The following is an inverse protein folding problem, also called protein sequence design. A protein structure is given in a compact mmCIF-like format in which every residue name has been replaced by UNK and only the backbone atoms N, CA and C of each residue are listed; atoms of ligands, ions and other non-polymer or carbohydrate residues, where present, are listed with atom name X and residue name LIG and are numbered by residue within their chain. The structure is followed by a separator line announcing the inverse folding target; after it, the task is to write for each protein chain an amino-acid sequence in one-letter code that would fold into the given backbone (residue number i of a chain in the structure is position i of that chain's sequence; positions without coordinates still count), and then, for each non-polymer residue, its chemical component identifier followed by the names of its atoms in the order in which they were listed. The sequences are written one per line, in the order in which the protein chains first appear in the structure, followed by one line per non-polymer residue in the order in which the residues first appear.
data_IF_144133765028
#
_entry.id   IF_144133765028
#
_cell.length_a   1.000
_cell.length_b   1.000
_cell.length_c   1.000
_cell.angle_alpha   90.00
_cell.angle_beta   90.00
_cell.angle_gamma   90.00
#
_symmetry.space_group_name_H-M   'P 1'
#
loop_
_entity.id
_entity.type
_entity.pdbx_description
1 polymer ?
#
# COMPACT_ATOMS: atom_id res chain seq x y z
N UNK A 1 -13.17 -39.46 21.61
CA UNK A 1 -11.91 -38.61 22.28
C UNK A 1 -12.51 -37.77 22.91
N UNK A 2 -12.98 -37.82 24.07
CA UNK A 2 -13.77 -36.93 25.23
C UNK A 2 -12.78 -35.35 25.25
N UNK A 3 -13.40 -34.03 24.51
CA UNK A 3 -12.53 -32.91 24.77
C UNK A 3 -13.12 -32.01 25.77
N UNK A 4 -12.00 -32.68 27.07
CA UNK A 4 -13.00 -31.93 28.55
C UNK A 4 -12.54 -30.11 28.30
N UNK A 5 -13.08 -29.38 27.65
CA UNK A 5 -12.88 -27.75 27.69
C UNK A 5 -13.79 -27.32 29.01
N UNK A 6 -12.99 -26.95 30.02
CA UNK A 6 -13.03 -25.96 30.83
C UNK A 6 -13.72 -24.65 30.76
N UNK A 7 -15.16 -24.60 30.61
CA UNK A 7 -15.51 -22.95 30.09
C UNK A 7 -15.10 -22.47 31.52
N UNK A 8 -14.48 -21.29 31.18
CA UNK A 8 -13.87 -19.90 32.49
C UNK A 8 -13.77 -18.86 31.86
N UNK A 9 -15.18 -18.07 31.20
CA UNK A 9 -14.96 -16.88 30.56
C UNK A 9 -15.11 -16.84 28.71
N UNK A 10 -15.33 -16.22 28.50
CA UNK A 10 -15.32 -15.98 26.54
C UNK A 10 -14.25 -16.17 26.19
N UNK A 11 -13.41 -16.84 26.20
CA UNK A 11 -11.93 -17.29 26.02
C UNK A 11 -12.07 -19.02 26.46
N UNK A 12 -11.69 -19.95 24.77
CA UNK A 12 -11.37 -21.27 25.10
C UNK A 12 -10.02 -21.25 25.05
N UNK A 13 -9.18 -21.96 26.15
CA UNK A 13 -7.92 -21.96 26.02
C UNK A 13 -7.90 -23.31 26.11
N UNK A 14 -6.36 -23.58 24.43
CA UNK A 14 -6.54 -24.98 24.18
C UNK A 14 -5.34 -25.55 24.99
N UNK A 15 -5.86 -26.39 26.00
CA UNK A 15 -4.44 -27.25 26.71
C UNK A 15 -3.73 -28.59 25.99
N UNK A 16 -2.35 -28.35 25.78
CA UNK A 16 -1.87 -29.30 24.88
C UNK A 16 -2.07 -30.83 25.52
N UNK A 17 -2.60 -31.09 24.91
CA UNK A 17 -2.58 -32.96 25.49
C UNK A 17 -1.35 -33.86 25.42
N UNK A 18 -0.73 -33.36 24.03
CA UNK A 18 -0.03 -34.44 23.45
C UNK A 18 1.73 -33.48 22.99
N UNK A 19 2.93 -33.88 23.25
CA UNK A 19 4.53 -32.88 22.78
C UNK A 19 4.33 -32.84 21.31
N UNK A 20 3.72 -33.59 20.20
CA UNK A 20 3.66 -33.38 19.27
C UNK A 20 2.87 -32.51 18.57
N UNK A 21 2.00 -31.41 19.55
CA UNK A 21 1.09 -30.77 19.18
C UNK A 21 1.62 -29.38 19.13
N UNK A 22 1.29 -28.20 18.10
CA UNK A 22 1.96 -26.96 18.34
C UNK A 22 1.40 -26.64 19.69
N UNK A 23 2.37 -25.62 19.92
CA UNK A 23 2.44 -24.80 21.36
C UNK A 23 2.66 -23.45 20.92
N UNK A 24 1.48 -22.45 21.79
CA UNK A 24 2.10 -20.69 21.52
C UNK A 24 3.28 -20.43 21.61
N UNK A 25 4.04 -21.45 22.19
CA UNK A 25 5.48 -21.41 22.21
C UNK A 25 6.50 -21.40 20.50
N UNK A 26 5.51 -21.39 19.58
CA UNK A 26 6.37 -21.67 18.35
C UNK A 26 5.96 -20.08 17.47
N UNK A 27 7.31 -19.41 18.19
CA UNK A 27 8.09 -18.16 17.27
C UNK A 27 7.47 -17.86 16.42
N UNK A 28 6.99 -18.88 15.38
CA UNK A 28 7.31 -18.20 13.78
C UNK A 28 5.33 -18.41 13.29
N UNK A 29 4.80 -17.76 14.62
CA UNK A 29 3.46 -16.94 13.88
C UNK A 29 3.56 -15.83 14.51
N UNK A 30 4.68 -14.78 13.85
CA UNK A 30 4.43 -13.60 13.64
C UNK A 30 3.09 -13.31 13.57
N UNK A 31 2.03 -13.08 14.72
CA UNK A 31 0.59 -12.49 14.13
C UNK A 31 0.93 -11.17 13.88
N UNK A 32 1.68 -10.81 12.39
CA UNK A 32 1.80 -9.74 12.08
C UNK A 32 0.86 -8.57 12.37
N UNK A 33 1.63 -7.59 13.40
CA UNK A 33 0.50 -6.66 14.01
C UNK A 33 -0.24 -6.01 12.86
N UNK A 34 -1.31 -5.74 13.02
CA UNK A 34 -2.32 -4.95 12.03
C UNK A 34 -1.26 -4.00 12.08
N UNK A 35 -1.09 -3.99 10.33
CA UNK A 35 0.03 -2.51 10.58
C UNK A 35 -1.08 -1.21 9.84
N UNK A 36 -1.36 -1.28 11.35
CA UNK A 36 -2.10 0.18 11.42
C UNK A 36 -2.64 1.02 9.86
N UNK A 37 -3.89 0.86 9.83
CA UNK A 37 -4.45 1.03 8.44
C UNK A 37 -4.19 2.43 7.85
N UNK A 38 -3.33 2.89 7.24
CA UNK A 38 -3.34 4.30 7.13
C UNK A 38 -4.21 4.91 6.29
N UNK A 39 -4.03 6.36 6.80
CA UNK A 39 -5.36 6.87 6.74
C UNK A 39 -5.56 7.16 4.90
N UNK A 40 -6.63 7.43 4.95
CA UNK A 40 -7.18 8.10 2.90
C UNK A 40 -6.02 9.34 3.18
N UNK A 41 -5.98 9.99 3.98
CA UNK A 41 -5.06 11.25 3.87
C UNK A 41 -3.82 10.78 3.89
N UNK A 42 -3.04 10.06 4.64
CA UNK A 42 -1.61 9.27 4.23
C UNK A 42 -1.55 8.83 2.87
N UNK A 43 -2.27 7.84 2.41
CA UNK A 43 -2.25 7.38 1.07
C UNK A 43 -2.21 8.39 -0.01
N UNK A 44 -3.44 9.35 -0.27
CA UNK A 44 -3.64 10.35 -0.54
C UNK A 44 -2.15 10.98 -0.33
N UNK A 45 -1.77 11.94 0.24
CA UNK A 45 -0.16 12.76 0.42
C UNK A 45 0.85 11.61 -0.40
N UNK A 46 0.94 10.72 0.12
CA UNK A 46 1.96 9.76 -0.80
C UNK A 46 1.94 9.04 -2.01
N UNK A 47 0.72 9.35 -2.44
CA UNK A 47 0.35 9.07 -3.62
C UNK A 47 0.47 10.58 -4.62
N UNK A 48 0.41 11.33 -3.67
CA UNK A 48 0.85 12.78 -5.11
C UNK A 48 2.42 13.04 -4.40
N UNK A 49 2.58 12.82 -3.55
CA UNK A 49 4.73 12.70 -3.59
C UNK A 49 5.02 11.35 -4.56
N UNK A 50 4.38 10.53 -4.72
CA UNK A 50 5.18 9.66 -5.70
C UNK A 50 4.71 9.68 -6.89
N UNK A 51 3.81 10.64 -7.35
CA UNK A 51 3.43 11.05 -9.03
C UNK A 51 4.32 11.93 -9.14
N UNK A 52 5.05 13.08 -8.09
CA UNK A 52 6.44 13.95 -8.20
C UNK A 52 7.17 13.37 -8.39
N UNK A 53 7.85 12.61 -7.28
CA UNK A 53 8.63 11.61 -7.95
C UNK A 53 9.16 11.04 -9.24
N UNK A 54 7.70 10.36 -9.93
CA UNK A 54 7.87 9.50 -11.33
C UNK A 54 8.09 10.80 -12.30
N UNK A 55 7.60 12.13 -11.92
CA UNK A 55 7.97 13.05 -13.04
C UNK A 55 9.23 13.40 -13.01
N UNK A 56 10.09 14.06 -11.94
CA UNK A 56 11.02 14.35 -11.44
C UNK A 56 12.35 13.26 -12.08
N UNK A 57 12.19 11.55 -11.72
CA UNK A 57 12.55 11.08 -12.21
C UNK A 57 13.01 10.68 -13.83
N UNK A 58 11.58 10.83 -14.19
CA UNK A 58 11.46 10.98 -15.91
C UNK A 58 12.35 12.04 -16.74
N UNK A 59 12.44 13.27 -16.10
CA UNK A 59 13.26 14.35 -16.23
C UNK A 59 14.43 14.54 -16.01
N UNK A 60 14.82 13.83 -14.51
CA UNK A 60 16.72 13.01 -14.74
C UNK A 60 16.65 12.04 -15.79
N UNK A 61 16.27 11.40 -15.73
CA UNK A 61 16.38 10.30 -17.25
C UNK A 61 16.91 10.88 -18.37
N UNK A 62 15.61 11.78 -18.79
CA UNK A 62 15.71 12.58 -20.13
C UNK A 62 17.17 13.64 -19.98
N UNK A 63 17.26 14.01 -18.85
CA UNK A 63 18.60 14.97 -18.86
C UNK A 63 19.89 14.19 -19.47
N UNK A 64 19.87 13.04 -18.48
CA UNK A 64 20.91 11.89 -18.77
C UNK A 64 21.26 11.03 -20.19
N UNK A 65 20.14 10.63 -20.77
CA UNK A 65 20.10 10.53 -21.73
C UNK A 65 20.44 11.28 -23.28
N UNK A 66 20.56 12.77 -22.88
CA UNK A 66 20.96 14.12 -23.83
C UNK A 66 22.42 14.19 -23.59
N UNK A 67 22.79 13.63 -22.17
CA UNK A 67 24.30 14.03 -21.62
C UNK A 67 25.33 13.03 -21.92
N UNK A 68 24.51 11.79 -21.64
CA UNK A 68 25.58 11.18 -22.04
C UNK A 68 24.55 9.24 -22.34
N UNK A 69 24.42 9.11 -23.66
CA UNK A 69 23.25 8.55 -24.69
C UNK A 69 23.62 7.33 -24.50
N UNK A 70 24.72 6.65 -24.01
CA UNK A 70 24.91 4.89 -23.58
C UNK A 70 24.72 4.81 -22.37
N UNK A 71 24.71 5.68 -21.24
CA UNK A 71 24.43 5.31 -19.85
C UNK A 71 22.70 4.94 -19.59
N UNK A 72 22.14 5.17 -20.70
CA UNK A 72 20.56 4.98 -20.55
C UNK A 72 19.44 4.52 -21.27
N UNK A 73 18.98 3.31 -21.50
CA UNK A 73 18.19 2.86 -22.25
C UNK A 73 17.24 3.37 -22.55
N UNK A 74 17.14 4.23 -23.93
CA UNK A 74 15.82 4.66 -24.08
C UNK A 74 14.14 4.06 -23.79
N UNK A 75 14.01 2.86 -24.05
CA UNK A 75 13.07 2.07 -23.13
C UNK A 75 12.56 2.15 -21.93
N UNK A 76 13.41 2.50 -21.25
CA UNK A 76 13.38 2.43 -19.70
C UNK A 76 13.11 4.07 -19.47
N UNK A 77 12.93 4.97 -20.48
CA UNK A 77 12.46 6.56 -20.36
C UNK A 77 11.34 6.33 -20.92
N UNK A 78 11.19 5.43 -22.08
CA UNK A 78 9.84 5.12 -22.23
C UNK A 78 8.72 4.84 -21.15
N UNK A 79 9.46 3.87 -20.21
CA UNK A 79 8.12 3.17 -19.62
C UNK A 79 8.28 3.97 -18.80
N UNK A 80 9.38 4.39 -17.86
CA UNK A 80 9.11 5.63 -16.96
C UNK A 80 8.19 7.16 -17.28
N UNK A 81 8.34 7.07 -18.50
CA UNK A 81 7.11 8.30 -18.74
C UNK A 81 5.83 7.76 -18.91
N UNK A 82 5.47 6.45 -19.05
CA UNK A 82 4.03 5.87 -19.23
C UNK A 82 3.55 5.72 -17.90
N UNK A 83 4.62 5.49 -17.08
CA UNK A 83 4.18 5.39 -15.69
C UNK A 83 3.67 6.53 -15.11
N UNK A 84 4.84 7.72 -15.04
CA UNK A 84 4.78 8.67 -14.73
C UNK A 84 3.63 9.53 -15.42
N UNK A 85 2.88 9.34 -16.15
CA UNK A 85 1.46 9.92 -17.48
C UNK A 85 0.08 9.11 -16.64
N UNK A 86 0.51 7.94 -16.65
CA UNK A 86 -0.68 6.70 -15.61
C UNK A 86 -0.57 7.48 -14.70
N UNK A 87 0.47 7.19 -13.56
CA UNK A 87 0.11 7.79 -12.47
C UNK A 87 -0.25 9.34 -12.15
N UNK A 88 -0.02 10.21 -12.85
CA UNK A 88 -0.75 11.63 -13.25
C UNK A 88 -2.30 11.36 -13.36
N UNK A 89 -2.34 10.53 -14.60
CA UNK A 89 -4.04 10.55 -15.05
C UNK A 89 -4.79 10.38 -13.61
N UNK A 90 -4.41 9.10 -13.11
CA UNK A 90 -5.37 8.41 -11.53
C UNK A 90 -5.48 9.55 -10.61
N UNK A 91 -4.25 10.24 -10.44
CA UNK A 91 -4.24 11.44 -9.53
C UNK A 91 -5.27 12.13 -10.03
N UNK A 92 -5.02 12.88 -11.44
CA UNK A 92 -5.98 13.95 -11.41
C UNK A 92 -7.67 13.17 -11.49
N UNK A 93 -7.90 12.21 -11.88
CA UNK A 93 -9.62 11.81 -11.65
C UNK A 93 -10.06 11.80 -10.17
N UNK A 94 -9.03 11.32 -9.30
CA UNK A 94 -9.07 10.98 -7.77
C UNK A 94 -9.20 12.55 -7.12
N UNK A 95 -8.52 13.20 -7.76
CA UNK A 95 -8.70 14.56 -7.13
C UNK A 95 -9.75 15.36 -7.42
N UNK A 96 -9.91 14.75 -8.88
CA UNK A 96 -11.63 15.60 -9.34
C UNK A 96 -13.05 14.92 -8.74
N UNK A 97 -12.69 13.55 -8.18
CA UNK A 97 -13.93 13.01 -8.32
C UNK A 97 -13.77 13.65 -6.57
N UNK A 98 -13.00 14.27 -5.72
CA UNK A 98 -13.00 13.92 -4.34
C UNK A 98 -13.46 15.35 -4.72
N UNK A 99 -13.40 16.59 -5.03
CA UNK A 99 -13.97 17.69 -5.56
C UNK A 99 -15.40 17.32 -6.06
N UNK A 100 -16.07 16.92 -6.78
CA UNK A 100 -17.09 17.02 -6.88
C UNK A 100 -17.96 15.95 -5.71
N UNK A 101 -17.45 14.99 -5.15
CA UNK A 101 -18.32 14.71 -3.89
C UNK A 101 -18.06 15.75 -2.75
N UNK A 102 -17.15 16.76 -2.47
CA UNK A 102 -17.67 17.58 -1.94
C UNK A 102 -18.47 18.89 -2.10
N UNK A 103 -18.76 19.13 -3.45
CA UNK A 103 -19.49 19.92 -3.65
C UNK A 103 -21.31 19.38 -3.89
N UNK A 104 -21.34 18.22 -4.45
CA UNK A 104 -22.11 17.40 -4.17
C UNK A 104 -23.01 17.34 -2.59
N UNK A 105 -22.19 17.11 -1.66
CA UNK A 105 -22.02 17.20 -0.48
C UNK A 105 -22.42 18.50 0.41
N UNK A 106 -21.84 19.73 -0.30
CA UNK A 106 -22.66 20.81 0.51
C UNK A 106 -23.59 21.67 -0.49
N UNK A 107 -24.15 20.91 -1.96
CA UNK A 107 -25.52 21.48 -2.83
C UNK A 107 -25.94 20.44 -1.91
N UNK A 108 -26.38 19.74 -1.33
CA UNK A 108 -27.31 18.59 -0.92
C UNK A 108 -28.36 19.09 0.06
N UNK A 109 -27.66 20.16 1.04
CA UNK A 109 -28.42 21.39 1.79
C UNK A 109 -29.63 22.67 0.90
#
# INVERSE_FOLDING_TARGET
MEVDSFFTDNNVYLVRKNPLHFDKSFSVFDVKREVKAESFKDLFLNLISDVNNSQLDVSRMSQQAILQPNSVDVHDITIAMAKANMNLSITKAVVERSIKAYQDVINIR
#
